data_IF_776356761969
#
_entry.id   IF_776356761969
#
_cell.length_a   1.000
_cell.length_b   1.000
_cell.length_c   1.000
_cell.angle_alpha   90.00
_cell.angle_beta   90.00
_cell.angle_gamma   90.00
#
_symmetry.space_group_name_H-M   'P 1'
#
loop_
_entity.id
_entity.type
_entity.pdbx_description
1 polymer ?
#
# COMPACT_ATOMS: atom_id res chain seq x y z
N UNK A 1 22.59 14.18 -62.74
CA UNK A 1 21.24 14.24 -63.68
C UNK A 1 20.23 12.96 -62.85
N UNK A 2 18.97 13.64 -62.32
CA UNK A 2 17.84 14.80 -62.75
C UNK A 2 17.36 15.54 -61.56
N UNK A 3 17.25 16.69 -61.78
CA UNK A 3 16.24 17.41 -60.64
C UNK A 3 14.93 17.23 -60.94
N UNK A 4 13.92 17.39 -60.11
CA UNK A 4 12.73 18.33 -60.19
C UNK A 4 11.86 18.45 -58.70
N UNK A 5 12.00 19.77 -57.97
CA UNK A 5 11.06 20.22 -58.09
C UNK A 5 9.38 20.23 -57.01
N UNK A 6 9.95 20.76 -56.23
CA UNK A 6 8.61 21.58 -55.53
C UNK A 6 7.14 21.99 -56.15
N UNK A 7 6.78 21.71 -55.02
CA UNK A 7 4.64 22.67 -55.19
C UNK A 7 3.81 22.42 -53.60
N UNK A 8 4.06 23.61 -53.52
CA UNK A 8 3.12 24.30 -52.37
C UNK A 8 2.17 24.94 -53.01
N UNK A 9 0.86 24.86 -52.42
CA UNK A 9 0.37 26.24 -51.98
C UNK A 9 0.00 26.15 -51.12
N UNK A 10 -0.31 26.89 -49.85
CA UNK A 10 -0.72 27.59 -49.26
C UNK A 10 -2.40 28.38 -49.99
N UNK A 11 -3.44 28.14 -48.95
CA UNK A 11 -5.11 29.00 -49.12
C UNK A 11 -5.36 29.37 -47.55
N UNK A 12 -4.43 30.48 -47.01
CA UNK A 12 -5.55 31.20 -46.29
C UNK A 12 -7.41 31.39 -46.63
N UNK A 13 -8.24 31.28 -45.11
CA UNK A 13 -9.55 31.78 -45.19
C UNK A 13 -9.51 32.05 -44.17
N UNK A 14 -9.78 33.32 -43.81
CA UNK A 14 -10.49 34.22 -42.74
C UNK A 14 -11.82 34.39 -43.16
N UNK A 15 -12.43 33.95 -41.71
CA UNK A 15 -13.51 35.09 -41.81
C UNK A 15 -14.56 34.92 -40.29
N UNK A 16 -14.47 35.64 -39.58
CA UNK A 16 -15.50 36.88 -39.22
C UNK A 16 -15.94 36.90 -37.56
N UNK A 17 -15.10 37.46 -36.80
CA UNK A 17 -15.56 38.00 -35.79
C UNK A 17 -16.86 38.32 -35.86
N UNK A 18 -18.25 37.82 -35.50
CA UNK A 18 -19.66 38.53 -35.21
C UNK A 18 -19.69 39.09 -33.19
N UNK A 19 -19.22 40.07 -32.85
CA UNK A 19 -19.87 40.75 -31.53
C UNK A 19 -21.28 40.86 -31.49
N UNK A 20 -21.72 40.40 -30.96
CA UNK A 20 -23.36 41.12 -30.43
C UNK A 20 -23.24 40.78 -28.78
N UNK A 21 -23.19 42.24 -28.37
CA UNK A 21 -23.46 43.29 -27.28
C UNK A 21 -24.72 43.24 -27.01
N UNK A 22 -25.79 43.24 -26.09
CA UNK A 22 -26.11 43.72 -25.69
C UNK A 22 -26.83 43.37 -24.22
N UNK A 23 -26.60 44.14 -22.74
CA UNK A 23 -27.22 44.19 -21.93
C UNK A 23 -28.65 44.09 -21.90
N UNK A 24 -28.93 43.48 -20.37
CA UNK A 24 -30.13 43.23 -20.20
C UNK A 24 -30.01 43.24 -17.88
N UNK A 25 -30.03 44.65 -17.96
CA UNK A 25 -30.09 44.65 -16.67
C UNK A 25 -31.34 44.00 -15.96
N UNK A 26 -31.52 43.48 -15.04
CA UNK A 26 -32.55 42.88 -14.33
C UNK A 26 -32.50 43.04 -13.12
N UNK A 27 -32.92 44.06 -12.69
CA UNK A 27 -33.38 44.68 -11.00
C UNK A 27 -34.01 43.76 -10.39
N UNK A 28 -33.80 42.94 -9.26
CA UNK A 28 -34.75 42.26 -8.56
C UNK A 28 -34.32 42.70 -7.32
N UNK A 29 -34.93 43.60 -6.86
CA UNK A 29 -35.22 44.20 -5.63
C UNK A 29 -35.67 42.91 -4.65
N UNK A 30 -35.24 42.74 -3.78
CA UNK A 30 -35.67 42.56 -1.56
C UNK A 30 -36.86 41.83 -1.79
N UNK A 31 -36.65 40.57 -1.29
CA UNK A 31 -37.60 40.18 0.00
C UNK A 31 -36.76 39.64 0.90
N UNK A 32 -36.39 40.47 1.71
CA UNK A 32 -35.78 40.23 3.33
C UNK A 32 -36.92 39.97 4.05
N UNK A 33 -37.39 38.57 4.04
CA UNK A 33 -38.36 38.07 5.43
C UNK A 33 -37.76 37.70 6.60
N UNK A 34 -37.49 38.97 7.70
CA UNK A 34 -36.79 37.81 9.10
C UNK A 34 -37.87 37.06 9.20
N UNK A 35 -37.49 35.80 9.43
CA UNK A 35 -37.91 34.73 10.02
C UNK A 35 -37.09 34.30 11.68
N UNK A 36 -36.89 35.67 12.47
CA UNK A 36 -36.25 35.15 13.72
C UNK A 36 -37.45 33.98 14.13
N UNK A 37 -37.12 33.09 14.20
CA UNK A 37 -37.42 32.19 14.92
C UNK A 37 -36.20 31.33 16.05
N UNK A 38 -36.14 31.77 17.58
CA UNK A 38 -35.38 31.43 18.31
C UNK A 38 -35.57 29.92 18.35
N UNK A 39 -34.52 29.26 17.92
CA UNK A 39 -34.01 27.83 18.47
C UNK A 39 -32.81 28.00 19.34
N UNK A 40 -32.85 27.75 20.38
CA UNK A 40 -31.81 28.30 21.46
C UNK A 40 -31.33 26.50 21.09
N UNK A 41 -30.06 26.19 20.00
CA UNK A 41 -29.57 25.08 19.99
C UNK A 41 -28.53 24.92 21.17
N UNK A 42 -28.12 24.59 21.83
CA UNK A 42 -27.18 24.46 22.97
C UNK A 42 -26.15 23.86 21.90
N UNK A 43 -24.80 24.79 21.85
CA UNK A 43 -23.73 24.59 21.09
C UNK A 43 -23.11 22.64 21.92
N UNK A 44 -23.59 22.05 20.72
CA UNK A 44 -23.32 20.59 20.33
C UNK A 44 -21.94 20.65 21.00
N UNK A 45 -21.04 20.22 22.47
CA UNK A 45 -19.44 20.07 23.31
C UNK A 45 -19.55 18.77 22.16
N UNK A 46 -18.53 19.23 21.58
CA UNK A 46 -17.78 17.63 20.62
C UNK A 46 -17.17 17.17 21.71
N UNK A 47 -17.56 16.24 22.21
CA UNK A 47 -16.95 15.12 23.48
C UNK A 47 -15.37 14.91 22.54
N UNK A 48 -14.47 14.83 23.28
CA UNK A 48 -13.23 14.02 22.67
C UNK A 48 -12.95 13.47 22.23
N UNK A 49 -14.30 12.76 21.92
CA UNK A 49 -13.35 11.40 21.24
C UNK A 49 -14.07 11.17 19.50
N UNK A 50 -14.93 12.22 18.98
CA UNK A 50 -15.20 12.43 17.39
C UNK A 50 -16.04 11.26 17.03
N UNK A 51 -16.48 10.26 17.79
CA UNK A 51 -17.46 9.08 18.02
C UNK A 51 -18.76 9.91 18.14
N UNK A 52 -19.70 9.71 17.00
CA UNK A 52 -21.64 9.47 16.81
C UNK A 52 -21.74 8.17 18.31
N UNK A 53 -23.01 8.27 18.94
CA UNK A 53 -22.86 7.12 20.08
C UNK A 53 -23.79 6.39 19.14
N UNK A 54 -23.93 4.54 18.31
CA UNK A 54 -24.43 4.10 17.36
C UNK A 54 -24.03 4.58 16.04
N UNK A 55 -22.79 4.89 15.73
CA UNK A 55 -22.44 5.32 14.09
C UNK A 55 -20.83 5.28 14.46
N UNK A 56 -20.34 4.43 13.73
CA UNK A 56 -19.14 3.79 13.51
C UNK A 56 -18.22 5.18 12.85
N UNK A 57 -16.84 4.83 13.20
CA UNK A 57 -16.14 6.02 13.28
C UNK A 57 -16.29 6.86 11.58
N UNK A 58 -16.72 7.86 11.57
CA UNK A 58 -16.54 8.76 10.84
C UNK A 58 -15.18 9.04 9.53
N UNK A 59 -15.46 9.00 8.38
CA UNK A 59 -14.45 8.54 7.35
C UNK A 59 -13.72 10.06 7.39
N UNK A 60 -12.43 9.53 8.26
CA UNK A 60 -11.65 10.88 8.25
C UNK A 60 -11.29 11.10 9.79
N UNK A 61 -12.01 10.74 10.40
CA UNK A 61 -10.95 10.37 11.86
C UNK A 61 -9.74 9.72 11.82
N UNK A 62 -8.33 9.95 11.88
CA UNK A 62 -7.37 9.13 12.57
C UNK A 62 -8.06 8.24 13.86
N UNK A 63 -7.94 7.19 12.57
CA UNK A 63 -8.34 5.68 13.93
C UNK A 63 -6.89 5.32 14.41
N UNK A 64 -6.25 5.95 14.16
CA UNK A 64 -4.42 5.49 14.37
C UNK A 64 -4.55 5.98 15.66
N UNK A 65 -4.09 5.19 16.73
CA UNK A 65 -2.85 5.37 17.55
C UNK A 65 -1.88 6.14 17.10
N UNK A 66 -1.07 7.04 17.39
CA UNK A 66 0.10 7.42 16.16
C UNK A 66 1.18 6.68 16.65
N UNK A 67 2.30 6.04 16.28
CA UNK A 67 3.31 5.37 16.77
C UNK A 67 4.31 6.95 17.80
N UNK A 68 4.66 6.21 18.85
CA UNK A 68 5.21 7.16 19.79
C UNK A 68 6.71 6.77 19.43
N UNK A 69 7.68 7.67 19.05
CA UNK A 69 8.81 7.04 19.37
C UNK A 69 9.18 7.18 20.96
N UNK A 70 10.29 6.81 21.33
CA UNK A 70 11.09 6.55 22.31
C UNK A 70 11.49 7.78 23.11
N UNK A 71 11.43 9.18 22.24
CA UNK A 71 11.95 10.63 22.30
C UNK A 71 10.66 11.24 22.77
N UNK A 72 9.18 10.42 22.38
CA UNK A 72 8.23 10.96 22.80
C UNK A 72 7.71 11.51 21.35
N UNK A 73 8.38 11.79 20.22
CA UNK A 73 7.90 12.37 19.26
C UNK A 73 6.79 11.47 18.19
N UNK A 74 5.85 12.05 17.91
CA UNK A 74 4.77 11.45 16.91
C UNK A 74 5.41 11.12 15.48
N UNK A 75 5.17 9.95 15.41
CA UNK A 75 5.86 9.35 13.75
C UNK A 75 5.11 9.72 12.38
N UNK A 76 6.05 10.48 11.75
CA UNK A 76 5.47 11.12 10.15
C UNK A 76 5.38 10.30 9.56
N UNK A 77 4.49 9.94 9.14
CA UNK A 77 4.11 8.40 8.18
C UNK A 77 4.59 8.91 7.04
N UNK A 78 5.14 8.36 5.85
CA UNK A 78 4.99 8.64 4.50
C UNK A 78 4.32 8.29 3.41
N UNK A 79 3.69 8.50 2.43
CA UNK A 79 2.44 8.57 1.61
C UNK A 79 3.28 8.13 0.20
N UNK A 80 2.57 7.34 -0.61
CA UNK A 80 3.29 7.46 -1.70
C UNK A 80 2.85 8.84 -3.06
N UNK A 81 3.69 8.07 -3.97
CA UNK A 81 3.63 9.77 -4.35
C UNK A 81 1.73 9.30 -5.79
N UNK A 82 1.36 10.61 -5.44
CA UNK A 82 0.15 10.45 -6.06
C UNK A 82 -1.33 9.96 -4.53
N UNK A 83 -0.18 9.84 -3.72
CA UNK A 83 -1.26 9.62 -2.46
C UNK A 83 -2.14 8.05 -2.07
N UNK A 84 -3.03 7.85 -1.41
CA UNK A 84 -3.56 6.84 -1.07
C UNK A 84 -3.79 5.82 -2.25
N UNK A 85 -3.39 4.60 -2.27
CA UNK A 85 -4.33 3.89 -3.46
C UNK A 85 -5.68 3.27 -3.27
N UNK A 86 -6.52 3.08 -1.81
CA UNK A 86 -7.37 2.67 -1.71
C UNK A 86 -8.95 2.80 -2.69
N UNK A 87 -8.27 4.45 -2.44
CA UNK A 87 -9.31 5.32 -3.25
C UNK A 87 -9.40 4.99 -5.07
N UNK A 88 -8.09 4.09 -5.26
CA UNK A 88 -8.65 3.37 -6.74
C UNK A 88 -8.70 2.41 -7.28
N UNK A 89 -9.10 1.81 -6.76
CA UNK A 89 -9.47 0.21 -6.19
C UNK A 89 -10.90 -0.41 -5.97
N UNK A 90 -11.70 -1.00 -6.04
CA UNK A 90 -12.94 -0.94 -6.38
C UNK A 90 -13.26 -2.60 -5.47
N UNK A 91 -12.27 -3.12 -5.16
CA UNK A 91 -12.10 -4.31 -4.04
C UNK A 91 -11.64 -4.29 -2.67
N UNK A 92 -11.22 -5.03 -1.95
CA UNK A 92 -10.57 -4.79 -0.95
C UNK A 92 -9.26 -6.19 -0.59
N UNK A 93 -9.32 -6.74 -1.27
CA UNK A 93 -8.22 -7.57 -1.34
C UNK A 93 -6.95 -7.40 -1.12
N UNK A 94 -6.20 -6.88 -0.19
CA UNK A 94 -4.57 -6.83 -0.40
C UNK A 94 -3.58 -8.08 -0.09
N UNK A 95 -2.53 -8.10 -1.15
CA UNK A 95 -1.57 -9.17 -0.79
C UNK A 95 -0.43 -8.59 -0.53
N UNK A 96 0.51 -9.19 0.39
CA UNK A 96 1.70 -8.35 1.11
C UNK A 96 2.52 -9.56 1.24
N UNK A 97 3.60 -9.15 0.57
CA UNK A 97 4.44 -9.81 -0.49
C UNK A 97 6.32 -9.04 0.20
N UNK A 98 6.69 -10.69 0.78
CA UNK A 98 7.74 -9.56 1.58
C UNK A 98 8.89 -10.82 2.56
N UNK A 99 10.07 -10.64 2.32
CA UNK A 99 11.40 -10.91 3.50
C UNK A 99 11.09 -10.76 4.76
N UNK A 100 11.98 -11.21 5.97
CA UNK A 100 11.89 -11.18 6.92
C UNK A 100 11.36 -9.44 7.98
N UNK A 101 11.61 -9.02 7.22
CA UNK A 101 10.95 -7.59 7.81
C UNK A 101 8.99 -7.16 8.03
N UNK A 102 9.03 -7.87 6.66
CA UNK A 102 7.52 -7.70 6.49
C UNK A 102 6.87 -9.09 7.41
N UNK A 103 7.65 -10.46 7.44
CA UNK A 103 7.13 -11.35 8.09
C UNK A 103 6.84 -11.16 9.69
N UNK A 104 7.74 -10.17 9.85
CA UNK A 104 7.39 -9.65 11.44
C UNK A 104 6.05 -9.58 11.66
N UNK A 105 5.98 -8.33 11.27
CA UNK A 105 4.34 -7.89 11.32
C UNK A 105 3.00 -8.86 11.15
N UNK A 106 3.33 -10.60 10.76
CA UNK A 106 2.48 -11.51 10.62
C UNK A 106 2.14 -12.65 11.70
N UNK A 107 0.48 -12.63 11.97
CA UNK A 107 0.19 -13.57 12.60
C UNK A 107 0.81 -14.16 13.72
N UNK A 108 2.13 -14.90 13.70
CA UNK A 108 3.15 -15.55 14.34
C UNK A 108 3.72 -14.97 15.25
N UNK A 109 4.25 -13.54 14.82
CA UNK A 109 4.90 -12.26 15.88
C UNK A 109 3.99 -11.60 15.99
N UNK A 110 2.61 -11.15 16.44
CA UNK A 110 1.80 -10.23 16.95
C UNK A 110 0.81 -10.32 15.85
N UNK A 111 0.64 -9.97 14.82
CA UNK A 111 -0.80 -9.66 13.76
C UNK A 111 -0.46 -8.58 13.06
N UNK A 112 0.35 -7.29 13.43
CA UNK A 112 0.24 -6.12 13.84
C UNK A 112 0.02 -5.66 12.24
N UNK A 113 0.27 -6.57 11.19
CA UNK A 113 -0.42 -6.24 9.42
C UNK A 113 -1.75 -6.30 9.21
N UNK A 114 -2.17 -7.30 9.77
CA UNK A 114 -3.83 -7.86 9.87
C UNK A 114 -4.59 -7.04 10.73
N UNK A 115 -4.19 -6.83 11.79
CA UNK A 115 -4.69 -5.87 13.18
C UNK A 115 -4.99 -4.09 12.55
N UNK A 116 -4.15 -3.80 11.76
CA UNK A 116 -4.30 -2.59 11.17
C UNK A 116 -4.62 -2.39 10.42
N UNK A 117 -4.76 -3.46 9.01
CA UNK A 117 -5.68 -3.12 7.47
C UNK A 117 -6.88 -3.84 8.37
N UNK A 118 -7.32 -4.51 8.85
CA UNK A 118 -8.88 -5.24 8.66
C UNK A 118 -10.07 -4.05 9.10
N UNK A 119 -9.37 -3.10 10.73
CA UNK A 119 -10.47 -1.95 10.49
C UNK A 119 -10.74 -0.97 9.37
N UNK A 120 -9.66 -1.19 8.50
CA UNK A 120 -9.75 -0.55 6.72
C UNK A 120 -10.63 -0.78 6.32
N UNK A 121 -10.83 -2.11 6.33
CA UNK A 121 -11.58 -2.96 5.74
C UNK A 121 -11.10 -4.06 4.65
N UNK A 122 -9.50 -4.04 5.20
CA UNK A 122 -9.38 -5.07 3.85
C UNK A 122 -9.22 -6.20 4.50
N UNK A 123 -9.16 -7.20 3.15
CA UNK A 123 -9.24 -8.95 3.66
C UNK A 123 -7.41 -9.28 3.41
N UNK A 124 -6.53 -9.34 4.22
CA UNK A 124 -5.49 -9.34 4.06
C UNK A 124 -4.94 -10.50 4.06
N UNK A 125 -3.88 -10.94 3.33
CA UNK A 125 -2.96 -11.87 2.83
C UNK A 125 -1.10 -11.30 3.14
N UNK A 126 -1.04 -11.96 3.79
CA UNK A 126 0.62 -11.71 4.56
C UNK A 126 1.56 -12.99 3.68
N UNK A 127 2.09 -12.92 3.01
CA UNK A 127 3.08 -13.73 2.40
C UNK A 127 4.22 -13.97 2.48
N UNK A 128 5.05 -13.76 3.67
CA UNK A 128 6.26 -13.05 3.96
C UNK A 128 7.34 -14.26 4.48
N UNK A 129 8.17 -14.42 4.37
CA UNK A 129 9.13 -15.68 4.68
C UNK A 129 10.29 -14.91 4.74
N UNK A 130 11.43 -15.37 6.04
CA UNK A 130 12.98 -14.55 6.61
C UNK A 130 13.90 -15.11 5.95
N UNK A 131 14.78 -14.41 5.34
CA UNK A 131 15.96 -14.71 4.43
C UNK A 131 15.53 -14.80 3.00
N UNK A 132 14.66 -14.36 2.35
CA UNK A 132 14.10 -14.51 1.07
C UNK A 132 14.85 -13.08 0.64
N UNK A 133 15.05 -13.81 -0.90
CA UNK A 133 16.02 -12.79 -1.90
C UNK A 133 14.60 -12.08 -2.82
N UNK A 134 15.03 -11.35 -3.78
CA UNK A 134 13.74 -10.85 -4.69
C UNK A 134 13.12 -11.14 -5.23
N UNK A 135 13.73 -12.72 -6.16
CA UNK A 135 13.19 -13.55 -6.88
C UNK A 135 12.09 -14.80 -6.19
N UNK A 136 12.09 -14.73 -4.63
CA UNK A 136 11.04 -14.48 -3.69
C UNK A 136 9.97 -14.60 -4.05
N UNK A 137 9.69 -12.77 -4.44
CA UNK A 137 8.65 -11.89 -4.69
C UNK A 137 8.22 -12.44 -5.87
N UNK A 138 8.68 -12.88 -7.37
CA UNK A 138 8.33 -13.52 -8.77
C UNK A 138 7.35 -14.61 -8.14
N UNK A 139 7.85 -15.88 -7.41
CA UNK A 139 7.59 -16.99 -7.21
C UNK A 139 5.69 -17.02 -6.44
N UNK A 140 6.23 -16.00 -5.49
CA UNK A 140 4.92 -15.56 -4.78
C UNK A 140 4.02 -14.90 -5.48
N UNK A 141 4.01 -14.35 -6.30
CA UNK A 141 3.32 -13.50 -7.17
C UNK A 141 2.41 -14.49 -8.63
N UNK A 142 3.66 -15.58 -8.89
CA UNK A 142 2.99 -16.52 -10.05
C UNK A 142 2.18 -17.36 -9.30
N UNK A 143 2.41 -17.82 -8.09
CA UNK A 143 1.29 -18.85 -7.38
C UNK A 143 0.17 -18.48 -6.84
N UNK A 144 0.12 -17.22 -6.55
CA UNK A 144 -0.95 -16.28 -5.67
C UNK A 144 -2.07 -15.28 -6.92
N UNK A 145 -1.28 -14.40 -8.09
CA UNK A 145 -2.00 -13.35 -9.08
C UNK A 145 -3.09 -13.82 -9.34
N UNK A 146 -3.74 -15.10 -9.73
CA UNK A 146 -4.80 -15.58 -10.21
C UNK A 146 -6.53 -15.29 -8.85
N UNK A 147 -5.93 -15.02 -7.57
CA UNK A 147 -6.74 -15.42 -7.03
C UNK A 147 -7.54 -14.08 -6.64
N UNK A 148 -7.12 -13.00 -7.85
CA UNK A 148 -8.07 -11.40 -7.89
C UNK A 148 -7.77 -10.96 -6.38
N UNK A 149 -6.88 -10.16 -6.92
CA UNK A 149 -6.07 -8.97 -5.71
C UNK A 149 -6.68 -7.67 -6.17
N UNK A 150 -6.66 -6.95 -5.33
CA UNK A 150 -7.69 -5.73 -5.81
C UNK A 150 -5.95 -4.82 -5.56
N UNK A 151 -4.29 -4.86 -4.61
CA UNK A 151 -3.74 -4.07 -4.34
C UNK A 151 -2.70 -4.92 -4.16
N UNK A 152 -1.48 -5.52 -4.91
CA UNK A 152 -0.25 -5.74 -4.15
C UNK A 152 0.82 -5.18 -3.35
N UNK A 153 1.32 -5.20 -2.27
CA UNK A 153 2.70 -4.54 -1.51
C UNK A 153 3.55 -5.49 -1.33
N UNK A 154 4.31 -4.97 -1.94
CA UNK A 154 6.11 -5.26 -1.91
C UNK A 154 7.26 -4.63 -0.91
N UNK A 155 7.56 -5.77 -0.36
CA UNK A 155 8.50 -5.25 0.51
C UNK A 155 9.68 -6.80 0.53
N UNK A 156 10.52 -6.52 -0.48
CA UNK A 156 11.91 -7.06 -0.48
C UNK A 156 13.02 -6.75 -0.59
N UNK A 157 14.59 -7.10 -1.08
CA UNK A 157 15.50 -6.22 -0.89
C UNK A 157 16.28 -6.00 0.52
N UNK A 158 16.11 -6.53 1.34
CA UNK A 158 16.70 -6.54 2.92
C UNK A 158 17.91 -7.82 2.66
N UNK A 159 17.80 -8.56 1.96
CA UNK A 159 18.56 -9.76 1.91
C UNK A 159 19.24 -9.61 0.46
N UNK A 160 19.98 -8.89 0.00
CA UNK A 160 21.03 -8.57 -1.59
C UNK A 160 22.46 -8.64 -1.79
N UNK A 161 22.80 -9.69 -2.40
CA UNK A 161 23.83 -10.14 -2.59
C UNK A 161 25.07 -9.25 -3.00
N UNK A 162 24.50 -8.35 -4.14
CA UNK A 162 25.53 -7.57 -4.66
C UNK A 162 25.31 -7.77 -6.36
N UNK A 163 24.51 -8.43 -6.97
CA UNK A 163 24.09 -8.20 -8.24
C UNK A 163 23.10 -7.64 -8.70
N UNK A 164 22.92 -5.87 -9.15
CA UNK A 164 22.08 -5.21 -9.53
C UNK A 164 21.66 -5.84 -10.58
N UNK A 165 21.80 -5.93 -11.60
CA UNK A 165 20.99 -6.61 -12.60
C UNK A 165 20.26 -7.99 -12.38
N UNK A 166 20.47 -8.65 -11.49
CA UNK A 166 19.62 -9.64 -10.67
C UNK A 166 17.89 -8.98 -10.11
N UNK A 167 18.98 -7.86 -9.03
CA UNK A 167 17.95 -7.10 -8.73
C UNK A 167 16.84 -6.67 -9.61
N UNK A 168 17.40 -5.81 -10.65
CA UNK A 168 16.32 -5.21 -11.50
C UNK A 168 15.57 -6.27 -12.05
N UNK A 169 16.21 -7.18 -12.96
CA UNK A 169 15.24 -8.58 -13.45
C UNK A 169 14.21 -9.10 -12.48
N UNK A 170 14.88 -8.96 -11.18
CA UNK A 170 13.27 -9.62 -10.55
C UNK A 170 12.39 -8.20 -10.27
N UNK A 171 12.40 -7.26 -9.65
CA UNK A 171 11.27 -6.15 -9.84
C UNK A 171 10.98 -5.90 -10.74
N UNK A 172 11.64 -6.02 -11.84
CA UNK A 172 10.92 -5.74 -13.14
C UNK A 172 9.84 -6.70 -13.74
N UNK A 173 9.88 -8.04 -13.35
CA UNK A 173 9.23 -9.33 -13.24
C UNK A 173 7.99 -9.15 -12.24
N UNK A 174 8.43 -8.93 -10.91
CA UNK A 174 7.06 -8.66 -10.43
C UNK A 174 5.90 -7.80 -10.93
N UNK A 175 6.82 -6.53 -11.10
CA UNK A 175 5.87 -5.25 -11.86
C UNK A 175 5.12 -5.84 -13.02
N UNK A 176 5.63 -6.33 -13.47
CA UNK A 176 5.10 -7.00 -14.97
C UNK A 176 3.61 -8.00 -14.83
N UNK A 177 3.86 -8.44 -13.87
CA UNK A 177 3.59 -10.08 -13.14
C UNK A 177 1.92 -8.85 -12.70
N UNK A 178 2.31 -8.04 -11.84
CA UNK A 178 1.15 -7.63 -11.02
C UNK A 178 0.59 -6.67 -12.33
N UNK A 179 1.02 -6.16 -13.37
CA UNK A 179 -0.13 -5.35 -14.33
C UNK A 179 -1.26 -5.59 -14.09
N UNK A 180 -1.99 -4.14 -14.16
CA UNK A 180 -3.42 -3.95 -13.90
C UNK A 180 -3.91 -4.08 -11.97
N UNK A 181 -3.04 -4.48 -11.32
CA UNK A 181 -3.32 -4.40 -10.01
C UNK A 181 -2.54 -2.88 -9.11
N UNK A 182 -3.11 -2.19 -8.60
CA UNK A 182 -2.45 -1.02 -7.77
C UNK A 182 -1.08 -1.52 -7.31
N UNK A 183 0.00 -1.42 -7.31
CA UNK A 183 1.11 -1.94 -6.71
C UNK A 183 2.17 -1.00 -5.63
N UNK A 184 1.75 -1.31 -4.37
CA UNK A 184 2.90 -0.45 -3.81
C UNK A 184 4.39 -1.52 -3.51
N UNK A 185 5.28 -0.78 -3.37
CA UNK A 185 6.75 -1.12 -3.12
C UNK A 185 7.08 -0.50 -2.29
N UNK A 186 7.88 -0.56 -1.14
CA UNK A 186 8.82 0.29 -0.58
C UNK A 186 10.42 -0.19 -0.24
N UNK A 187 10.96 0.93 -0.29
CA UNK A 187 12.08 0.85 0.43
C UNK A 187 12.62 0.43 0.94
N UNK A 188 13.76 -0.32 1.29
CA UNK A 188 14.48 -0.95 2.60
C UNK A 188 14.90 0.04 3.00
N UNK A 189 15.18 -0.67 4.81
CA UNK A 189 16.17 0.49 5.67
C UNK A 189 17.59 -0.04 5.20
N UNK A 190 18.29 1.16 5.18
CA UNK A 190 19.80 1.89 4.91
C UNK A 190 20.73 1.09 5.98
N UNK A 191 20.80 -0.25 6.34
CA UNK A 191 21.95 -0.73 7.57
C UNK A 191 23.24 -1.15 7.26
N UNK A 192 23.51 -0.96 5.43
CA UNK A 192 24.34 -1.07 4.68
C UNK A 192 24.68 -0.16 3.63
N UNK A 193 25.88 0.14 2.95
CA UNK A 193 25.90 1.08 2.18
C UNK A 193 25.22 0.48 0.67
N UNK A 194 24.98 -1.00 0.34
CA UNK A 194 24.75 -1.79 -0.45
C UNK A 194 22.63 -1.50 -0.62
N UNK A 195 22.45 -1.20 0.70
CA UNK A 195 20.67 -0.72 0.45
C UNK A 195 20.33 0.76 -0.27
N UNK A 196 21.48 1.76 -0.15
CA UNK A 196 21.05 2.67 -1.31
C UNK A 196 21.12 1.97 -2.45
N UNK A 197 21.85 1.03 -2.99
CA UNK A 197 21.51 0.49 -4.57
C UNK A 197 20.24 0.02 -4.60
N UNK A 198 20.17 -1.16 -3.73
CA UNK A 198 18.75 -1.51 -3.49
C UNK A 198 17.53 -0.57 -3.45
N UNK A 199 17.38 0.59 -3.22
CA UNK A 199 16.63 1.81 -2.76
C UNK A 199 16.19 2.49 -4.08
N UNK A 200 17.56 2.34 -4.91
CA UNK A 200 17.84 3.40 -6.55
C UNK A 200 16.99 2.27 -7.32
N UNK A 201 17.32 1.06 -7.39
CA UNK A 201 17.19 0.44 -8.32
C UNK A 201 15.15 0.03 -8.22
N UNK A 202 15.04 0.09 -6.84
CA UNK A 202 13.33 -0.23 -6.66
C UNK A 202 12.75 0.97 -7.43
N UNK A 203 13.38 2.21 -7.18
CA UNK A 203 12.51 3.81 -7.55
C UNK A 203 12.83 3.70 -9.04
N UNK A 204 13.94 3.20 -9.70
CA UNK A 204 14.31 3.41 -11.24
C UNK A 204 13.49 2.63 -11.44
N UNK A 205 13.00 1.11 -11.35
CA UNK A 205 12.34 -0.01 -11.87
C UNK A 205 10.66 0.62 -11.92
N UNK A 206 10.36 1.24 -10.34
CA UNK A 206 9.00 1.50 -10.54
C UNK A 206 8.63 2.37 -11.15
N UNK A 207 9.46 3.85 -11.64
CA UNK A 207 8.93 4.70 -12.41
C UNK A 207 8.80 4.29 -13.86
N UNK A 208 9.17 2.77 -14.14
CA UNK A 208 8.62 2.22 -15.51
C UNK A 208 6.96 1.94 -15.55
N UNK A 209 6.70 1.67 -14.53
CA UNK A 209 5.19 1.43 -14.53
C UNK A 209 4.14 2.28 -13.50
N UNK A 210 3.30 2.09 -14.33
CA UNK A 210 2.40 3.33 -13.96
C UNK A 210 1.33 3.30 -12.68
N UNK A 211 1.01 1.70 -12.60
CA UNK A 211 0.29 1.18 -11.49
C UNK A 211 1.43 0.57 -10.20
N UNK A 212 2.74 1.04 -9.93
CA UNK A 212 3.58 0.81 -9.03
C UNK A 212 3.79 2.35 -8.42
N UNK A 213 3.81 2.23 -7.13
CA UNK A 213 3.46 3.41 -6.16
C UNK A 213 4.84 2.99 -4.81
N UNK A 214 6.23 3.83 -5.23
CA UNK A 214 6.91 3.58 -4.40
C UNK A 214 6.51 4.73 -2.78
N UNK A 215 6.64 3.30 -1.51
CA UNK A 215 6.56 4.22 -0.65
C UNK A 215 8.54 3.96 0.33
N UNK A 216 8.07 5.07 0.81
CA UNK A 216 9.89 5.78 1.39
C UNK A 216 10.04 5.13 2.84
N UNK A 217 9.86 3.87 3.00
CA UNK A 217 10.40 3.15 4.16
C UNK A 217 11.23 3.47 4.94
N UNK A 218 12.91 3.64 4.01
CA UNK A 218 13.78 3.80 4.33
C UNK A 218 13.57 5.11 5.22
N UNK A 219 13.15 6.21 5.06
CA UNK A 219 13.02 7.14 5.55
C UNK A 219 12.33 6.76 7.29
N UNK A 220 11.63 5.88 7.46
CA UNK A 220 11.05 5.45 8.67
C UNK A 220 12.19 4.29 10.00
N UNK A 221 12.87 3.83 8.70
CA UNK A 221 13.57 2.83 9.60
C UNK A 221 14.95 3.23 10.18
N UNK A 222 15.03 4.24 9.31
CA UNK A 222 16.52 5.31 9.83
C UNK A 222 15.93 6.05 11.67
N UNK A 223 14.44 5.57 11.99
CA UNK A 223 14.66 6.96 13.08
C UNK A 223 14.84 5.64 14.58
N UNK A 224 15.33 6.19 15.87
CA UNK A 224 15.54 5.45 16.64
C UNK A 224 14.38 4.85 17.02
N UNK A 225 14.44 3.53 17.27
CA UNK A 225 13.54 2.95 17.90
C UNK A 225 12.59 1.78 16.96
N UNK A 226 12.84 2.21 15.78
CA UNK A 226 12.29 1.52 14.87
C UNK A 226 12.59 0.19 14.60
N UNK A 227 14.20 0.14 14.69
CA UNK A 227 14.66 -1.27 14.65
C UNK A 227 15.43 -1.57 15.91
N UNK A 228 15.88 -3.24 15.79
CA UNK A 228 16.35 -3.84 17.23
C UNK A 228 17.68 -3.26 17.26
N UNK A 229 18.77 -4.28 17.74
CA UNK A 229 19.83 -4.04 18.04
C UNK A 229 20.98 -4.72 16.74
N UNK A 230 20.48 -5.15 16.09
CA UNK A 230 21.31 -5.26 14.72
C UNK A 230 20.59 -4.14 13.58
N UNK A 231 20.27 -3.49 13.94
CA UNK A 231 19.58 -2.49 13.10
C UNK A 231 19.29 -2.60 11.68
N UNK A 232 18.41 -4.41 11.82
CA UNK A 232 18.09 -4.70 10.50
C UNK A 232 16.35 -5.10 10.76
N UNK A 233 16.47 -6.07 11.82
CA UNK A 233 14.76 -6.40 12.08
C UNK A 233 14.42 -5.54 12.83
N UNK A 234 12.81 -5.38 12.62
CA UNK A 234 11.97 -4.90 13.39
C UNK A 234 12.32 -4.67 15.12
N UNK A 235 11.72 -3.98 15.89
CA UNK A 235 11.28 -3.74 17.22
C UNK A 235 9.40 -3.68 17.48
N UNK A 236 9.08 -3.89 18.29
CA UNK A 236 7.75 -3.67 18.46
C UNK A 236 7.60 -2.81 17.99
N UNK A 237 7.64 -1.24 18.26
CA UNK A 237 7.63 -0.22 17.70
C UNK A 237 7.49 0.06 16.25
N UNK A 238 9.33 -0.71 15.44
CA UNK A 238 9.05 -0.65 14.49
C UNK A 238 8.03 -1.57 13.51
N UNK A 239 7.53 -2.63 13.97
CA UNK A 239 6.34 -3.46 13.60
C UNK A 239 5.06 -2.88 13.15
N UNK A 240 4.84 -2.24 14.83
CA UNK A 240 3.28 -1.37 14.49
C UNK A 240 3.87 0.08 13.49
N UNK A 241 4.63 0.31 13.41
CA UNK A 241 4.97 1.56 12.77
C UNK A 241 5.28 1.27 11.28
N UNK A 242 5.64 -0.14 10.45
CA UNK A 242 5.61 -0.56 9.28
C UNK A 242 3.99 -1.11 9.12
N UNK A 243 2.97 -1.49 9.65
CA UNK A 243 1.46 -2.07 9.74
C UNK A 243 0.82 -0.77 9.08
N UNK A 244 1.45 0.42 10.26
CA UNK A 244 1.00 1.69 10.08
C UNK A 244 1.41 2.63 9.09
N UNK A 245 2.48 2.78 8.60
CA UNK A 245 2.75 3.49 7.04
C UNK A 245 2.21 2.18 5.87
N UNK A 246 2.29 1.08 5.88
CA UNK A 246 1.59 0.06 4.58
C UNK A 246 -0.14 0.96 4.63
N UNK A 247 -0.58 0.85 5.59
CA UNK A 247 -2.05 1.24 5.97
C UNK A 247 -2.85 2.51 5.84
N UNK A 248 -1.62 3.59 6.05
CA UNK A 248 -1.50 4.87 5.33
C UNK A 248 -1.49 4.93 3.88
N UNK A 249 -0.81 4.49 3.13
CA UNK A 249 -1.13 4.34 1.66
C UNK A 249 -1.84 3.48 1.37
N UNK A 250 -2.55 2.30 2.22
CA UNK A 250 -3.54 2.06 1.41
C UNK A 250 -4.79 2.82 1.31
N UNK A 251 -4.85 3.61 2.56
CA UNK A 251 -5.99 3.62 3.00
C UNK A 251 -7.54 2.91 3.31
N UNK A 252 -8.79 3.20 3.40
CA UNK A 252 -9.55 2.62 3.89
C UNK A 252 -10.06 1.91 2.34
N UNK A 253 -10.07 0.93 2.11
CA UNK A 253 -11.01 -0.46 1.15
C UNK A 253 -12.18 0.20 0.79
N UNK A 254 -12.86 -0.02 -0.29
CA UNK A 254 -14.34 -0.26 -0.76
C UNK A 254 -15.06 -0.96 0.36
N UNK A 255 -16.28 -0.26 0.48
CA UNK A 255 -16.72 -1.36 1.95
C UNK A 255 -17.26 -2.29 1.24
N UNK A 256 -16.67 -3.24 1.60
CA UNK A 256 -16.81 -5.05 2.50
C UNK A 256 -16.44 -5.87 3.64
N UNK A 257 -16.34 -7.22 3.45
CA UNK A 257 -16.06 -7.75 4.83
C UNK A 257 -14.51 -7.57 5.00
N UNK A 258 -14.14 -6.89 6.19
CA UNK A 258 -12.74 -7.23 5.87
C UNK A 258 -11.78 -8.67 6.40
N UNK A 259 -11.27 -9.36 6.25
CA UNK A 259 -10.42 -10.52 6.66
C UNK A 259 -9.24 -10.94 6.92
N UNK A 260 -8.58 -11.80 7.56
CA UNK A 260 -7.60 -12.06 7.83
C UNK A 260 -6.89 -13.34 6.82
N UNK A 261 -6.55 -13.23 5.60
CA UNK A 261 -6.50 -14.45 4.84
C UNK A 261 -5.53 -15.60 5.04
N UNK A 262 -5.99 -16.52 4.73
CA UNK A 262 -4.76 -17.69 5.45
C UNK A 262 -3.57 -17.40 4.29
N UNK A 263 -2.29 -17.50 5.13
CA UNK A 263 -0.73 -17.13 4.01
C UNK A 263 -0.27 -18.46 2.98
N UNK A 264 0.23 -18.76 2.42
CA UNK A 264 0.70 -20.32 1.50
C UNK A 264 2.39 -19.99 2.18
N UNK A 265 2.86 -18.51 1.88
CA UNK A 265 4.28 -18.70 1.89
C UNK A 265 4.41 -17.99 3.40
N UNK A 266 5.02 -18.76 4.37
CA UNK A 266 4.66 -18.55 5.42
C UNK A 266 6.25 -18.78 6.53
N UNK A 267 6.64 -18.16 7.13
CA UNK A 267 8.05 -17.85 7.72
C UNK A 267 8.84 -19.23 8.01
N UNK A 268 7.50 -20.29 8.37
CA UNK A 268 8.03 -22.22 8.35
C UNK A 268 8.11 -23.30 7.29
N UNK A 269 7.02 -22.04 5.78
CA UNK A 269 6.62 -23.40 4.93
C UNK A 269 7.54 -23.72 4.29
N UNK A 270 8.49 -23.24 4.21
CA UNK A 270 9.71 -24.15 3.63
C UNK A 270 10.83 -25.20 4.72
N UNK A 271 10.21 -25.12 5.62
CA UNK A 271 10.80 -26.50 6.55
C UNK A 271 9.96 -27.28 6.76
N UNK A 272 8.75 -26.87 6.34
CA UNK A 272 7.33 -28.02 6.38
C UNK A 272 7.69 -28.62 5.45
N UNK A 273 8.13 -27.94 4.00
CA UNK A 273 8.05 -28.51 2.64
C UNK A 273 6.95 -28.04 1.77
N UNK A 274 5.75 -27.23 2.67
CA UNK A 274 4.73 -26.76 1.99
C UNK A 274 4.78 -25.78 0.68
N UNK A 275 6.05 -25.40 0.51
CA UNK A 275 6.37 -24.36 -0.61
C UNK A 275 5.90 -24.74 -2.17
N UNK A 276 5.26 -24.63 -2.56
CA UNK A 276 4.41 -24.75 -3.63
C UNK A 276 5.09 -24.71 -4.72
N UNK A 277 6.18 -24.19 -4.80
CA UNK A 277 7.90 -23.86 -5.76
C UNK A 277 8.04 -25.34 -6.05
N UNK A 278 8.18 -26.32 -5.13
CA UNK A 278 8.88 -27.31 -4.47
C UNK A 278 8.26 -28.48 -4.76
N UNK A 279 6.57 -28.60 -5.39
CA UNK A 279 5.95 -29.40 -6.07
C UNK A 279 5.22 -30.44 -5.42
N UNK A 280 5.47 -30.03 -3.98
CA UNK A 280 4.62 -31.11 -3.11
C UNK A 280 3.47 -30.39 -2.88
N UNK A 281 2.14 -31.62 -2.89
CA UNK A 281 1.06 -31.46 -2.13
C UNK A 281 1.14 -31.08 -0.74
N UNK A 282 0.19 -30.31 -0.02
CA UNK A 282 -0.38 -29.75 1.15
C UNK A 282 -0.03 -31.12 1.70
N UNK A 283 0.41 -31.04 2.53
CA UNK A 283 0.91 -32.27 4.04
C UNK A 283 -0.49 -31.99 4.69
N UNK A 284 -1.69 -32.75 4.61
CA UNK A 284 -2.80 -33.06 5.31
C UNK A 284 -1.97 -33.22 6.05
N UNK A 285 -2.03 -32.32 7.70
CA UNK A 285 -2.20 -32.76 8.99
C UNK A 285 -2.88 -34.48 9.55
N UNK A 286 -2.98 -35.20 9.15
CA UNK A 286 -4.13 -36.14 9.78
C UNK A 286 -3.03 -36.57 11.20
N UNK A 287 -2.86 -35.64 12.23
CA UNK A 287 -2.96 -36.32 13.25
C UNK A 287 -3.48 -37.63 13.70
N UNK A 288 -2.89 -38.62 13.92
CA UNK A 288 -4.17 -40.13 14.29
C UNK A 288 -4.68 -39.94 15.62
N UNK A 289 -6.11 -39.59 15.77
CA UNK A 289 -6.74 -39.72 16.88
C UNK A 289 -6.15 -40.54 17.58
N UNK A 290 -5.34 -40.62 18.64
CA UNK A 290 -4.75 -41.51 19.32
C UNK A 290 -6.15 -41.97 20.50
N UNK A 291 -7.02 -43.32 19.88
CA UNK A 291 -8.01 -43.51 20.49
C UNK A 291 -7.47 -45.02 20.51
N UNK A 292 -7.04 -45.36 22.02
CA UNK A 292 -7.35 -46.36 23.00
C UNK A 292 -6.24 -46.57 24.46
N UNK A 293 -7.03 -46.14 25.48
CA UNK A 293 -6.69 -47.00 26.73
C UNK A 293 -8.07 -47.79 27.18
N UNK A 294 -7.69 -48.76 27.14
CA UNK A 294 -9.02 -49.69 27.68
C UNK A 294 -9.31 -49.79 29.38
#
# INVERSE_FOLDING_TARGET
>A
MTRVTAHTPEAARSSRITRVSRSATVVIAAFVALIWLGGCGEPIETGESGVLDGVGPLPGYDFWTPVTLPDGARLQLPLPEGGPVGGRVTGNRVLLVGDSILASTARRYGNEMCDTLEPLGWQVAVEAEPGRFAEFGTRVLKARIDAVWDVVVIYLGTNYEGNENSLRGDFEEMFSITKGVETVVLTTGVFRDSQKVVNATIKEVAGEFDHVHVLDWASVAKLKGITGKDKVHLSDIGRAALAQTIGRALDYAPFREPDCLDARFRDDSGIRGDDPAVGGEPVTDSSPADSTLP
#
